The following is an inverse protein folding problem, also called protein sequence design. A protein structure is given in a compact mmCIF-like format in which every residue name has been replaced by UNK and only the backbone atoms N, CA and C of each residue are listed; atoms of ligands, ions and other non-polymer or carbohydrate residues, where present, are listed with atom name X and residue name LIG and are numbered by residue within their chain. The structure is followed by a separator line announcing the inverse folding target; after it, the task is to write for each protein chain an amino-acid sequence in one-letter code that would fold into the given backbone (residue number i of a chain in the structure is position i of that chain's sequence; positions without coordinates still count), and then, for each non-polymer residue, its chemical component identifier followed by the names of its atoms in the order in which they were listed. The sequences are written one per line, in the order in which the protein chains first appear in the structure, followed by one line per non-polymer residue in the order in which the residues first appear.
data_IF_919763207900
#
_entry.id   IF_919763207900
#
_cell.length_a   1.000
_cell.length_b   1.000
_cell.length_c   1.000
_cell.angle_alpha   90.00
_cell.angle_beta   90.00
_cell.angle_gamma   90.00
#
_symmetry.space_group_name_H-M   'P 1'
#
loop_
_entity.id
_entity.type
_entity.pdbx_description
1 polymer ?
#
# COMPACT_ATOMS: atom_id res chain seq x y z
N UNK A 1 43.94 28.88 0.24
CA UNK A 1 44.04 27.55 -0.10
C UNK A 1 44.66 26.70 1.44
N UNK A 2 43.65 26.51 1.85
CA UNK A 2 43.78 25.34 3.19
C UNK A 2 43.50 23.26 2.81
N UNK A 3 44.35 22.76 2.56
CA UNK A 3 43.94 21.59 2.45
C UNK A 3 43.49 20.91 3.46
N UNK A 4 42.20 20.27 3.78
CA UNK A 4 41.98 19.17 5.03
C UNK A 4 42.15 17.99 4.56
N UNK A 5 43.31 17.12 5.46
CA UNK A 5 43.42 15.82 5.17
C UNK A 5 42.25 15.55 5.84
N UNK A 6 41.54 14.16 5.16
CA UNK A 6 40.36 13.06 5.85
C UNK A 6 41.49 11.72 6.41
N UNK A 7 41.30 11.80 7.42
CA UNK A 7 42.32 10.21 7.97
C UNK A 7 40.96 9.21 8.02
N UNK A 8 40.94 8.01 7.35
CA UNK A 8 40.09 7.08 7.44
C UNK A 8 40.47 6.29 8.59
N UNK A 9 39.42 5.74 9.54
CA UNK A 9 39.80 4.84 10.63
C UNK A 9 39.38 3.60 9.94
N UNK A 10 39.90 2.23 10.01
CA UNK A 10 39.60 1.25 9.82
C UNK A 10 39.29 0.76 10.61
N UNK A 11 38.19 0.09 10.76
CA UNK A 11 37.32 -0.79 12.15
C UNK A 11 37.64 -2.67 11.82
N UNK A 12 37.96 -3.26 12.43
CA UNK A 12 38.14 -4.88 11.91
C UNK A 12 36.62 -5.40 12.93
N UNK A 13 36.40 -6.51 11.77
CA UNK A 13 35.48 -7.16 12.01
C UNK A 13 35.76 -8.24 12.65
N UNK A 14 35.19 -8.96 14.04
CA UNK A 14 35.34 -9.89 14.31
C UNK A 14 34.12 -11.28 14.64
N UNK A 15 34.56 -11.82 13.49
CA UNK A 15 33.43 -13.18 13.16
C UNK A 15 33.47 -14.42 14.47
N UNK A 16 32.43 -14.64 14.99
CA UNK A 16 32.17 -15.72 16.35
C UNK A 16 31.34 -16.70 15.88
N UNK A 17 31.23 -17.84 15.17
CA UNK A 17 30.58 -18.94 14.78
C UNK A 17 30.48 -19.44 15.57
N UNK A 18 29.24 -20.38 16.05
CA UNK A 18 29.04 -21.25 16.96
C UNK A 18 27.54 -22.03 16.16
N UNK A 19 28.42 -23.28 16.01
CA UNK A 19 28.17 -24.60 15.94
C UNK A 19 26.89 -25.29 17.04
N UNK A 20 25.85 -26.16 16.04
CA UNK A 20 25.17 -27.38 16.00
C UNK A 20 24.18 -27.11 17.48
N UNK A 21 23.33 -28.10 17.23
CA UNK A 21 22.22 -28.23 17.91
C UNK A 21 21.00 -29.07 16.90
N UNK A 22 21.56 -30.57 16.80
CA UNK A 22 19.89 -31.55 15.63
C UNK A 22 19.48 -32.14 17.33
N UNK A 23 18.04 -31.77 17.66
CA UNK A 23 17.64 -33.03 17.74
C UNK A 23 15.96 -32.68 17.50
N UNK A 24 15.92 -34.27 16.88
CA UNK A 24 14.73 -35.01 16.43
C UNK A 24 13.91 -35.26 17.59
N UNK A 25 12.66 -35.23 17.76
CA UNK A 25 11.55 -35.75 18.43
C UNK A 25 10.12 -36.40 17.33
N UNK A 26 9.87 -37.16 17.74
CA UNK A 26 9.10 -38.04 16.82
C UNK A 26 7.72 -38.14 17.44
N UNK A 27 6.41 -37.63 16.62
CA UNK A 27 5.19 -37.62 16.89
C UNK A 27 4.92 -39.61 17.48
N UNK A 28 3.05 -39.53 18.28
CA UNK A 28 2.38 -40.40 17.62
C UNK A 28 1.24 -40.20 17.32
N UNK A 29 0.75 -40.78 16.39
CA UNK A 29 -1.11 -40.61 16.44
C UNK A 29 -1.74 -40.96 17.00
N UNK A 30 -2.45 -40.40 17.48
CA UNK A 30 -3.72 -41.73 17.99
C UNK A 30 -5.18 -40.82 17.47
N UNK A 31 -5.73 -42.41 16.92
CA UNK A 31 -7.11 -42.47 15.98
C UNK A 31 -8.65 -42.54 17.34
N UNK A 32 -9.02 -42.19 17.02
CA UNK A 32 -10.57 -42.11 17.42
C UNK A 32 -11.24 -41.78 16.44
N UNK A 33 -12.37 -42.67 16.22
CA UNK A 33 -13.64 -42.66 15.46
C UNK A 33 -15.15 -42.14 16.55
N UNK A 34 -15.72 -41.51 16.29
CA UNK A 34 -17.22 -41.19 16.84
C UNK A 34 -18.76 -41.08 16.14
N UNK A 35 -19.09 -41.77 15.57
CA UNK A 35 -20.12 -41.80 14.62
C UNK A 35 -21.55 -41.22 15.91
N UNK A 36 -21.82 -41.28 15.35
CA UNK A 36 -23.56 -41.25 15.83
C UNK A 36 -24.67 -39.00 15.20
N UNK A 37 -25.21 -39.77 13.95
CA UNK A 37 -26.33 -40.31 13.67
C UNK A 37 -27.58 -39.41 14.45
N UNK A 38 -28.21 -38.86 13.24
CA UNK A 38 -30.15 -38.41 12.95
C UNK A 38 -30.62 -37.43 13.90
N UNK A 39 -31.06 -36.28 12.63
CA UNK A 39 -32.77 -36.19 12.90
C UNK A 39 -32.89 -35.38 11.81
N UNK A 40 -33.57 -35.79 10.38
CA UNK A 40 -34.32 -35.11 9.51
C UNK A 40 -35.41 -34.53 10.12
N UNK A 41 -35.90 -33.20 10.30
CA UNK A 41 -37.05 -32.77 9.95
C UNK A 41 -37.25 -31.73 8.74
N UNK A 42 -38.21 -32.36 7.23
CA UNK A 42 -38.67 -31.35 6.51
C UNK A 42 -39.61 -30.10 7.11
N UNK A 43 -39.49 -29.45 6.43
CA UNK A 43 -40.58 -27.91 5.94
C UNK A 43 -40.89 -27.22 4.97
N UNK A 44 -41.13 -27.35 4.16
CA UNK A 44 -42.58 -27.04 3.34
C UNK A 44 -41.70 -25.44 2.85
N UNK A 45 -41.71 -24.88 1.59
CA UNK A 45 -41.57 -24.05 0.36
C UNK A 45 -42.31 -22.78 1.18
N UNK A 46 -41.47 -21.77 0.57
CA UNK A 46 -42.16 -20.55 -0.10
C UNK A 46 -41.15 -19.69 -1.06
N UNK A 47 -41.16 -20.08 -2.48
CA UNK A 47 -40.26 -19.84 -3.61
C UNK A 47 -40.66 -17.94 -3.15
N UNK A 48 -39.86 -16.91 -3.52
CA UNK A 48 -39.47 -15.69 -4.40
C UNK A 48 -38.25 -15.50 -4.81
N UNK A 49 -38.93 -16.08 -6.63
CA UNK A 49 -37.23 -15.33 -7.10
C UNK A 49 -37.41 -13.58 -7.30
N UNK A 50 -35.95 -13.04 -6.86
CA UNK A 50 -35.54 -11.86 -7.16
C UNK A 50 -34.33 -12.46 -7.83
N UNK A 51 -34.08 -12.45 -9.35
CA UNK A 51 -32.48 -12.43 -9.83
C UNK A 51 -32.17 -10.86 -9.42
N UNK A 52 -31.33 -10.80 -8.63
CA UNK A 52 -30.06 -9.90 -8.92
C UNK A 52 -29.08 -10.02 -9.13
N UNK A 53 -28.27 -10.73 -9.89
CA UNK A 53 -26.79 -11.00 -10.11
C UNK A 53 -26.03 -9.58 -10.33
N UNK A 54 -25.74 -9.00 -8.62
CA UNK A 54 -25.17 -7.74 -8.90
C UNK A 54 -23.96 -8.59 -8.08
N UNK A 55 -22.60 -9.17 -8.87
CA UNK A 55 -21.54 -8.74 -8.49
C UNK A 55 -21.14 -7.64 -7.47
N UNK A 56 -21.32 -8.01 -5.86
CA UNK A 56 -20.16 -6.95 -5.54
C UNK A 56 -19.13 -6.41 -5.10
N UNK A 57 -18.53 -5.63 -5.74
CA UNK A 57 -16.94 -5.20 -6.09
C UNK A 57 -16.52 -5.43 -4.45
N UNK A 58 -15.86 -6.54 -4.22
CA UNK A 58 -14.86 -6.74 -3.09
C UNK A 58 -13.91 -6.18 -2.95
N UNK A 59 -13.97 -4.53 -3.47
CA UNK A 59 -12.42 -3.59 -2.97
C UNK A 59 -13.36 -3.01 -1.61
N UNK A 60 -12.36 -3.03 -0.69
CA UNK A 60 -12.15 -1.97 0.65
C UNK A 60 -12.56 -0.62 -0.31
N UNK A 61 -13.34 0.23 -0.25
CA UNK A 61 -14.00 1.39 -0.12
C UNK A 61 -12.28 2.50 0.65
N UNK A 62 -10.96 2.12 -0.18
CA UNK A 62 -9.76 2.65 0.09
C UNK A 62 -9.28 4.01 0.61
N UNK A 63 -10.96 4.95 0.47
CA UNK A 63 -11.13 6.29 0.42
C UNK A 63 -11.89 6.53 2.16
N UNK A 64 -12.23 5.67 2.63
CA UNK A 64 -12.49 5.47 4.03
C UNK A 64 -12.05 5.23 5.40
N UNK A 65 -10.83 4.79 4.87
CA UNK A 65 -8.97 4.83 5.61
C UNK A 65 -8.92 5.67 6.55
N UNK A 66 -8.93 6.89 6.01
CA UNK A 66 -8.67 8.02 6.60
C UNK A 66 -10.11 8.76 6.92
N UNK A 67 -11.22 8.76 7.23
CA UNK A 67 -12.43 9.19 7.17
C UNK A 67 -12.34 9.83 8.61
N UNK A 68 -11.85 9.86 9.46
CA UNK A 68 -11.55 10.29 10.59
C UNK A 68 -10.13 11.84 10.59
N UNK A 69 -10.13 11.88 9.00
CA UNK A 69 -8.90 13.12 8.74
C UNK A 69 -9.40 14.09 7.92
N UNK A 70 -8.77 15.23 8.26
CA UNK A 70 -9.02 16.37 7.58
C UNK A 70 -8.65 16.09 5.83
N UNK A 71 -9.08 16.21 4.81
CA UNK A 71 -8.43 16.05 3.79
C UNK A 71 -7.78 17.81 3.14
N UNK A 72 -6.67 17.32 2.00
CA UNK A 72 -6.90 18.83 1.49
C UNK A 72 -6.43 18.33 -0.36
N UNK A 73 -7.02 19.45 -0.97
CA UNK A 73 -6.64 19.14 -2.29
C UNK A 73 -5.30 18.36 -2.57
N UNK A 74 -5.56 17.58 -3.83
CA UNK A 74 -4.56 17.07 -4.28
C UNK A 74 -4.56 16.82 -5.75
N UNK A 75 -4.28 17.70 -6.24
CA UNK A 75 -4.04 17.69 -8.02
C UNK A 75 -2.91 16.72 -8.53
N UNK A 76 -3.24 15.97 -10.18
CA UNK A 76 -2.41 15.37 -11.10
C UNK A 76 -2.88 16.16 -12.39
N UNK A 77 -1.84 16.15 -13.07
CA UNK A 77 -1.79 16.19 -14.84
C UNK A 77 -2.38 14.85 -15.44
N UNK A 78 -1.65 14.35 -15.05
CA UNK A 78 -1.60 12.71 -15.14
C UNK A 78 -3.09 11.91 -14.91
N UNK A 79 -4.20 12.43 -14.39
CA UNK A 79 -5.22 12.01 -14.24
C UNK A 79 -6.53 13.63 -14.41
N UNK A 80 -6.81 12.33 -15.60
CA UNK A 80 -8.36 13.31 -16.58
C UNK A 80 -9.57 12.25 -16.27
N UNK A 81 -10.64 13.15 -16.34
CA UNK A 81 -11.70 12.66 -16.06
C UNK A 81 -12.01 11.24 -15.53
N UNK A 82 -11.54 10.90 -14.32
CA UNK A 82 -11.07 9.89 -13.53
C UNK A 82 -10.36 8.70 -14.21
N UNK A 83 -9.42 8.75 -15.15
CA UNK A 83 -8.38 8.40 -15.94
C UNK A 83 -7.03 8.61 -15.81
N UNK A 84 -6.01 7.44 -15.33
CA UNK A 84 -4.74 7.80 -15.66
C UNK A 84 -3.96 7.81 -16.82
N UNK A 85 -3.08 9.19 -17.61
CA UNK A 85 -2.26 8.76 -18.66
C UNK A 85 -1.65 7.41 -18.63
N UNK A 86 -1.77 6.89 -19.93
CA UNK A 86 -0.42 6.12 -20.00
C UNK A 86 1.02 6.32 -19.70
N UNK A 87 1.45 7.18 -19.69
CA UNK A 87 2.67 7.75 -19.11
C UNK A 87 3.26 6.91 -18.05
N UNK A 88 2.43 6.98 -17.38
CA UNK A 88 2.56 6.59 -15.61
C UNK A 88 2.90 4.60 -15.50
N UNK A 89 2.11 4.12 -16.71
CA UNK A 89 1.98 3.04 -16.66
C UNK A 89 3.49 2.16 -17.12
N UNK A 90 3.09 0.69 -16.54
CA UNK A 90 4.37 -0.11 -16.69
C UNK A 90 4.11 -1.09 -17.77
N UNK A 91 3.90 -0.45 -18.68
CA UNK A 91 3.10 -1.27 -20.55
C UNK A 91 3.72 -0.86 -21.20
N UNK A 92 3.97 -1.66 -22.29
CA UNK A 92 4.56 -1.22 -23.46
C UNK A 92 3.80 0.10 -23.99
N UNK A 93 2.88 0.48 -23.56
CA UNK A 93 2.46 2.22 -24.30
C UNK A 93 2.36 3.11 -22.54
N UNK A 94 3.46 2.77 -21.56
CA UNK A 94 3.89 4.00 -20.74
C UNK A 94 5.23 3.78 -20.43
N UNK A 95 5.39 4.54 -19.62
CA UNK A 95 7.01 5.00 -19.44
C UNK A 95 7.40 4.74 -18.37
N UNK A 96 6.46 4.00 -17.36
CA UNK A 96 6.71 3.85 -15.98
C UNK A 96 7.36 4.49 -14.95
N UNK A 97 6.81 5.92 -15.13
CA UNK A 97 6.82 7.01 -14.43
C UNK A 97 5.95 7.63 -13.52
N UNK A 98 6.34 7.77 -11.91
CA UNK A 98 5.45 8.17 -11.17
C UNK A 98 4.73 9.32 -11.80
N UNK A 99 3.07 9.59 -11.42
CA UNK A 99 2.56 10.61 -11.94
C UNK A 99 3.28 12.01 -11.23
N UNK A 100 2.89 13.11 -12.22
CA UNK A 100 2.74 13.88 -11.14
C UNK A 100 1.98 14.81 -10.10
N UNK A 101 2.33 15.29 -9.15
CA UNK A 101 1.65 15.11 -7.86
C UNK A 101 1.77 16.68 -7.41
N UNK A 102 0.57 17.80 -6.86
CA UNK A 102 0.77 19.13 -6.33
C UNK A 102 -0.22 19.10 -5.43
N UNK A 103 0.51 19.89 -4.36
CA UNK A 103 -0.69 20.44 -3.43
C UNK A 103 -0.10 21.41 -2.48
N UNK A 104 -1.27 22.52 -1.60
CA UNK A 104 -0.62 23.23 -1.09
C UNK A 104 -0.21 22.70 0.35
N UNK A 105 0.89 23.45 0.89
CA UNK A 105 1.87 23.14 2.36
C UNK A 105 0.35 22.26 3.62
N UNK A 106 0.85 22.07 3.89
CA UNK A 106 0.02 21.34 5.03
C UNK A 106 0.61 21.87 6.20
N UNK A 107 0.01 22.91 7.38
CA UNK A 107 0.41 23.65 8.51
C UNK A 107 0.68 22.47 9.66
N UNK A 108 1.89 22.84 9.77
CA UNK A 108 2.43 21.90 10.90
C UNK A 108 2.89 20.53 10.46
N UNK A 109 2.44 20.50 8.86
CA UNK A 109 3.35 19.04 8.89
C UNK A 109 5.07 19.39 8.79
N UNK A 110 5.37 18.04 8.67
CA UNK A 110 7.25 18.29 8.49
C UNK A 110 7.51 17.45 7.51
N UNK A 111 6.95 16.47 7.02
CA UNK A 111 7.21 15.54 5.82
C UNK A 111 5.56 15.02 5.25
N UNK A 112 5.95 14.26 4.12
CA UNK A 112 5.02 13.32 3.73
C UNK A 112 5.07 12.28 3.27
N UNK A 113 3.91 11.22 3.01
CA UNK A 113 4.18 10.09 2.60
C UNK A 113 3.24 9.41 1.94
N UNK A 114 3.72 9.20 0.68
CA UNK A 114 3.13 8.95 -0.66
C UNK A 114 2.76 6.99 -0.49
N UNK A 115 1.52 6.94 -1.10
CA UNK A 115 0.99 5.74 -1.28
C UNK A 115 0.07 5.67 -2.70
N UNK A 116 0.82 4.77 -3.37
CA UNK A 116 -0.55 4.91 -4.80
C UNK A 116 -0.78 2.93 -4.44
N UNK A 117 -1.95 2.55 -4.33
CA UNK A 117 -2.06 1.03 -4.44
C UNK A 117 -3.16 0.66 -5.67
N UNK A 118 -3.27 -0.67 -5.75
CA UNK A 118 -4.31 -1.09 -7.06
C UNK A 118 -5.16 -1.91 -5.97
N UNK A 119 -6.41 -1.33 -5.61
CA UNK A 119 -7.26 -2.02 -4.39
C UNK A 119 -8.04 -2.88 -5.28
N UNK A 120 -8.46 -3.72 -6.49
CA UNK A 120 -8.56 -4.55 -7.61
C UNK A 120 -7.33 -5.99 -7.35
N UNK A 121 -6.09 -5.49 -7.56
CA UNK A 121 -5.03 -6.49 -7.63
C UNK A 121 -4.61 -6.81 -5.92
N UNK A 122 -6.17 -6.88 -4.75
CA UNK A 122 -5.64 -7.05 -3.42
C UNK A 122 -4.68 -5.89 -2.48
N UNK A 123 -4.85 -4.31 -3.28
CA UNK A 123 -4.18 -3.59 -2.41
C UNK A 123 -2.90 -3.51 -2.82
N UNK A 124 -2.87 -4.14 -4.16
CA UNK A 124 -0.97 -3.96 -4.90
C UNK A 124 -0.43 -2.88 -4.88
N UNK A 125 0.75 -2.69 -4.41
CA UNK A 125 1.76 -1.08 -4.12
C UNK A 125 2.57 -1.29 -5.39
N UNK A 126 1.68 0.09 -5.80
CA UNK A 126 2.41 0.88 -6.72
C UNK A 126 3.73 1.99 -6.64
N UNK A 127 3.17 2.85 -6.08
CA UNK A 127 4.32 3.43 -4.99
C UNK A 127 3.85 4.10 -3.86
N UNK A 128 5.14 3.87 -3.36
CA UNK A 128 5.66 4.22 -1.53
C UNK A 128 6.99 5.13 -1.24
N UNK A 129 6.57 6.08 -0.62
CA UNK A 129 7.98 7.20 -0.81
C UNK A 129 6.97 7.72 0.46
N UNK A 130 8.85 7.61 1.33
CA UNK A 130 8.51 8.36 2.91
C UNK A 130 9.90 9.70 2.84
N UNK A 131 9.43 10.34 4.10
CA UNK A 131 10.13 11.37 4.12
C UNK A 131 10.22 12.98 2.89
N UNK A 132 9.29 12.65 2.13
CA UNK A 132 8.52 13.44 1.09
C UNK A 132 8.73 15.03 1.71
N UNK A 133 8.76 16.59 1.70
CA UNK A 133 9.55 17.70 1.78
C UNK A 133 8.78 18.61 0.71
N UNK A 134 8.87 18.29 -0.22
CA UNK A 134 7.87 18.88 -1.39
C UNK A 134 6.89 18.76 -1.93
N UNK A 135 6.19 19.89 -2.03
CA UNK A 135 4.50 19.94 -2.62
C UNK A 135 4.49 19.70 -4.08
N UNK A 136 5.31 20.16 -4.97
CA UNK A 136 4.79 19.74 -6.25
C UNK A 136 6.14 18.67 -7.18
N UNK A 137 5.80 17.60 -7.26
CA UNK A 137 6.57 16.38 -7.66
C UNK A 137 6.25 16.10 -9.19
N UNK A 138 7.36 16.62 -10.00
CA UNK A 138 6.98 16.31 -11.37
C UNK A 138 6.41 14.86 -12.01
N UNK A 139 6.71 14.99 -12.66
CA UNK A 139 6.27 13.16 -13.81
C UNK A 139 7.67 12.39 -13.50
N UNK A 140 7.59 11.53 -12.66
CA UNK A 140 8.85 10.29 -12.68
C UNK A 140 9.73 11.50 -11.65
N UNK A 141 8.99 11.97 -10.72
CA UNK A 141 9.81 11.80 -9.45
C UNK A 141 9.85 10.71 -8.31
N UNK A 142 9.66 9.82 -8.15
CA UNK A 142 9.95 8.70 -7.78
C UNK A 142 10.94 7.85 -8.48
N UNK A 143 11.95 7.18 -7.39
CA UNK A 143 12.58 6.29 -8.37
C UNK A 143 12.27 4.89 -8.70
N UNK A 144 13.13 4.20 -9.35
CA UNK A 144 12.30 2.68 -9.48
C UNK A 144 12.87 2.19 -8.44
N UNK A 145 13.08 2.37 -7.53
CA UNK A 145 13.30 1.77 -5.97
C UNK A 145 11.53 1.50 -5.68
N UNK A 146 10.91 2.80 -5.68
CA UNK A 146 9.77 3.42 -4.78
C UNK A 146 8.15 3.42 -5.97
N UNK A 147 9.04 3.07 -7.42
CA UNK A 147 7.24 3.29 -7.94
C UNK A 147 7.58 1.96 -9.17
N UNK A 148 6.46 1.47 -9.34
CA UNK A 148 6.04 0.43 -10.59
C UNK A 148 4.57 0.53 -11.15
N UNK A 149 4.57 1.17 -12.22
CA UNK A 149 3.34 1.55 -12.70
C UNK A 149 2.25 0.67 -12.83
N UNK A 150 1.12 1.22 -13.10
CA UNK A 150 -0.07 0.25 -13.40
C UNK A 150 0.20 -0.87 -14.07
N UNK A 151 -0.24 -2.00 -14.50
CA UNK A 151 -0.01 -2.98 -15.31
C UNK A 151 -1.06 -4.25 -14.53
N UNK A 152 -2.32 -4.09 -15.30
CA UNK A 152 -3.60 -4.94 -15.05
C UNK A 152 -3.07 -6.03 -16.00
N UNK A 153 -3.74 -7.34 -15.97
CA UNK A 153 -3.86 -8.00 -17.48
C UNK A 153 -4.46 -7.03 -18.46
N UNK A 154 -4.16 -7.93 -19.52
CA UNK A 154 -4.45 -7.08 -20.96
C UNK A 154 -5.86 -6.92 -21.03
N UNK A 155 -6.26 -6.05 -21.85
CA UNK A 155 -7.81 -5.42 -21.94
C UNK A 155 -8.48 -5.36 -20.75
N UNK A 156 -8.18 -5.55 -19.44
CA UNK A 156 -8.61 -5.51 -17.93
C UNK A 156 -8.65 -4.12 -17.68
N UNK A 157 -9.33 -2.91 -16.66
CA UNK A 157 -9.37 -1.80 -16.16
C UNK A 157 -9.39 -2.29 -14.71
N UNK A 158 -8.25 -1.74 -13.59
CA UNK A 158 -8.58 -1.34 -12.43
C UNK A 158 -8.25 -0.39 -12.42
N UNK A 159 -8.79 0.07 -10.68
CA UNK A 159 -8.47 1.48 -10.04
C UNK A 159 -7.25 1.45 -9.15
N UNK A 160 -6.95 3.26 -9.38
CA UNK A 160 -5.41 3.07 -8.95
C UNK A 160 -5.73 4.45 -7.45
N UNK A 161 -5.43 4.39 -6.42
CA UNK A 161 -5.71 5.23 -5.52
C UNK A 161 -4.32 5.56 -5.01
N UNK A 162 -4.35 7.19 -4.98
CA UNK A 162 -3.10 7.59 -4.68
C UNK A 162 -3.61 8.20 -3.27
N UNK A 163 -2.20 7.94 -2.20
CA UNK A 163 -2.79 8.92 -0.60
C UNK A 163 -1.41 9.73 -0.55
N UNK A 164 -1.41 10.56 0.01
CA UNK A 164 -0.47 11.87 0.43
C UNK A 164 -0.95 12.32 2.14
N UNK A 165 -0.40 11.45 2.62
CA UNK A 165 -0.46 11.79 4.16
C UNK A 165 0.64 12.84 4.59
N UNK A 166 -0.17 14.06 5.53
CA UNK A 166 1.02 14.72 6.39
C UNK A 166 0.97 14.63 7.37
N UNK A 167 2.23 14.47 8.15
CA UNK A 167 2.63 13.85 9.01
C UNK A 167 3.44 14.58 9.59
N UNK A 168 3.25 14.77 11.20
CA UNK A 168 3.61 15.93 12.36
C UNK A 168 5.54 15.20 12.38
N UNK A 169 5.27 14.08 12.31
CA UNK A 169 7.35 13.57 12.55
C UNK A 169 7.31 12.20 11.88
N UNK A 170 8.57 11.53 11.45
CA UNK A 170 8.57 10.51 10.65
C UNK A 170 8.37 9.39 11.57
N UNK A 171 7.44 8.66 10.72
CA UNK A 171 6.97 6.71 10.94
C UNK A 171 8.82 6.33 11.24
N UNK A 172 8.74 5.01 12.42
CA UNK A 172 9.79 4.23 12.33
C UNK A 172 10.12 3.76 10.56
N UNK A 173 9.23 3.00 9.73
CA UNK A 173 9.14 2.18 8.73
C UNK A 173 7.58 2.59 7.52
N UNK A 174 8.08 2.60 6.40
CA UNK A 174 7.02 2.46 6.14
C UNK A 174 6.74 0.68 5.78
N UNK A 175 5.60 0.56 5.63
CA UNK A 175 4.73 -0.81 5.46
C UNK A 175 4.53 -0.87 3.97
N UNK A 176 4.59 -2.27 3.45
CA UNK A 176 4.14 -2.61 1.92
C UNK A 176 4.97 -3.52 1.26
N UNK A 177 4.56 -4.07 0.30
CA UNK A 177 5.51 -5.06 -0.84
C UNK A 177 4.86 -4.83 -1.78
N UNK A 178 5.86 -4.80 -2.48
CA UNK A 178 5.31 -4.36 -4.43
C UNK A 178 5.35 -5.13 -5.08
N UNK A 179 5.49 -6.36 -4.70
CA UNK A 179 5.41 -7.96 -5.46
C UNK A 179 4.31 -8.36 -4.66
N UNK A 180 3.65 -8.49 -4.39
CA UNK A 180 2.76 -9.16 -3.26
C UNK A 180 1.14 -8.15 -3.49
N UNK A 181 0.26 -8.79 -2.82
CA UNK A 181 -0.42 -8.24 -2.03
C UNK A 181 -0.73 -7.87 -1.09
N UNK A 182 -1.26 -6.71 -0.39
CA UNK A 182 -0.63 -6.32 0.84
C UNK A 182 -2.20 -5.60 1.56
N UNK A 183 -3.33 -7.40 1.69
CA UNK A 183 -4.31 -7.17 2.45
C UNK A 183 -4.69 -6.76 3.49
N UNK A 184 -3.33 -6.28 4.19
CA UNK A 184 -3.50 -5.22 5.83
C UNK A 184 -3.28 -4.27 5.65
N UNK A 185 -3.74 -3.07 4.03
CA UNK A 185 -3.12 -2.10 3.51
C UNK A 185 -3.75 -0.86 4.93
N UNK A 186 -5.07 -1.31 4.91
CA UNK A 186 -5.25 -0.37 6.33
C UNK A 186 -4.62 -0.59 7.46
N UNK A 187 -4.01 -1.40 8.18
CA UNK A 187 -3.08 -1.71 9.06
C UNK A 187 -1.90 -0.46 8.96
N UNK A 188 -1.46 -0.81 7.67
CA UNK A 188 -0.29 0.17 6.91
C UNK A 188 -0.50 1.91 6.94
N UNK A 189 -1.36 2.23 6.74
CA UNK A 189 -2.11 3.41 7.09
C UNK A 189 -2.60 4.30 8.18
N UNK A 190 -3.51 2.99 9.62
CA UNK A 190 -3.54 3.24 10.40
C UNK A 190 -2.06 3.42 11.20
N UNK A 191 -1.45 2.64 11.34
CA UNK A 191 -0.28 2.80 11.75
C UNK A 191 0.61 4.24 11.56
N UNK A 192 0.34 4.90 10.39
CA UNK A 192 1.27 6.36 10.24
C UNK A 192 0.52 7.19 11.22
N UNK A 193 -0.21 6.75 11.77
CA UNK A 193 -0.79 7.87 13.08
C UNK A 193 0.03 7.50 14.61
N UNK A 194 1.08 6.99 14.42
CA UNK A 194 2.23 6.22 15.84
C UNK A 194 3.40 6.94 14.72
N UNK A 195 3.91 8.02 15.68
CA UNK A 195 5.28 8.46 15.00
C UNK A 195 6.70 7.36 15.88
N UNK A 196 8.10 7.75 14.90
CA UNK A 196 9.27 6.73 16.07
C UNK A 196 9.20 6.31 17.17
N UNK A 197 8.39 7.76 17.89
CA UNK A 197 8.78 7.73 19.83
C UNK A 197 7.44 7.08 19.87
N UNK A 198 6.89 6.37 19.29
CA UNK A 198 5.06 5.60 20.35
C UNK A 198 4.27 7.11 20.17
N UNK A 199 4.37 7.92 20.07
CA UNK A 199 3.75 8.72 19.99
C UNK A 199 1.99 9.00 19.06
N UNK A 200 0.71 8.83 19.63
CA UNK A 200 -0.06 8.97 18.32
C UNK A 200 -0.78 10.44 18.06
N UNK A 201 -1.23 10.39 17.08
CA UNK A 201 -2.19 11.45 16.51
C UNK A 201 -1.30 12.50 15.39
N UNK A 202 -0.02 11.13 15.16
CA UNK A 202 0.56 11.95 14.05
C UNK A 202 -0.04 12.47 12.47
N UNK A 203 -1.16 11.56 12.27
CA UNK A 203 -1.44 12.52 10.94
C UNK A 203 -2.36 13.35 11.32
N UNK A 204 -1.93 14.41 10.43
CA UNK A 204 -2.31 15.85 10.15
C UNK A 204 -3.95 15.89 9.26
N UNK A 205 -3.67 15.48 8.39
CA UNK A 205 -4.43 15.61 7.28
C UNK A 205 -4.25 14.66 6.15
N UNK A 206 -4.89 14.42 4.77
CA UNK A 206 -4.29 13.80 3.38
C UNK A 206 -5.37 14.24 2.18
N UNK A 207 -4.35 14.54 1.02
CA UNK A 207 -4.89 14.67 -0.18
C UNK A 207 -5.19 12.53 -0.48
N UNK A 208 -6.17 13.08 -1.43
CA UNK A 208 -6.56 11.57 -2.30
C UNK A 208 -6.59 11.37 -3.80
N UNK A 209 -6.21 10.79 -4.60
CA UNK A 209 -7.07 10.68 -5.74
C UNK A 209 -7.39 9.13 -6.28
N UNK A 210 -8.38 9.00 -6.78
CA UNK A 210 -8.75 7.75 -7.59
C UNK A 210 -9.17 7.93 -9.02
N UNK A 211 -8.60 7.07 -9.67
CA UNK A 211 -8.56 6.89 -11.30
C UNK A 211 -8.45 5.40 -11.82
N UNK A 212 -9.13 5.44 -13.21
CA UNK A 212 -8.42 3.90 -13.40
C UNK A 212 -8.02 3.64 -15.02
N UNK A 213 -6.96 2.85 -14.58
CA UNK A 213 -6.16 2.34 -16.29
C UNK A 213 -6.50 1.14 -16.81
N UNK A 214 -6.66 1.30 -18.12
CA UNK A 214 -6.98 0.09 -18.73
C UNK A 214 -5.85 -0.25 -19.33
N UNK A 215 -4.89 -2.06 -19.19
CA UNK A 215 -4.19 -2.22 -19.84
C UNK A 215 -4.58 -2.55 -21.48
N UNK A 216 -3.49 -1.97 -22.08
CA UNK A 216 -3.72 -2.43 -23.93
C UNK A 216 -3.95 -4.07 -23.87
#
# INVERSE_FOLDING_TARGET
MIRIRMTAALAAVVSLSILAGCSKETVPAETSAGASDITVTEGSLEETSDTSSGSEPTGEDNGSLLSGHVTFELDSVNLKDGVWDNVISNTDAGENKSPELKWEPVDGAKLYVIYMVDPDGGNWLHWKSDGVTETDLPEGWASSMEYVGPYPPSGTTHTYDVYVIALKKPVERLRGLFNGSNMKFHEFIKGLDTDAEGGSGNIISYGYLSGTFTSP
#
